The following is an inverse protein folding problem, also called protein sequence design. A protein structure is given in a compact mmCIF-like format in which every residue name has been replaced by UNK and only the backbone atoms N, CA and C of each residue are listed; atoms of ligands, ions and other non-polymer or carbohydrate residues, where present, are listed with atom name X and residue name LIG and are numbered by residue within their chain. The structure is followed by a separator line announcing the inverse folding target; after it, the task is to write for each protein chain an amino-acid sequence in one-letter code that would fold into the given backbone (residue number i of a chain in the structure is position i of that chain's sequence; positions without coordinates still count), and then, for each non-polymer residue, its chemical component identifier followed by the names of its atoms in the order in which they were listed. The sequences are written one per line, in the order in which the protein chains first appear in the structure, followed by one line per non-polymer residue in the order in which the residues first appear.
data_IF_802061991965
#
_entry.id   IF_802061991965
#
_cell.length_a   1.000
_cell.length_b   1.000
_cell.length_c   1.000
_cell.angle_alpha   90.00
_cell.angle_beta   90.00
_cell.angle_gamma   90.00
#
_symmetry.space_group_name_H-M   'P 1'
#
loop_
_entity.id
_entity.type
_entity.pdbx_description
1 polymer ?
#
# COMPACT_ATOMS: atom_id res chain seq x y z
N UNK A 1 -23.59 -39.18 4.00
CA UNK A 1 -24.06 -39.69 5.37
C UNK A 1 -24.50 -39.12 6.68
N UNK A 2 -23.63 -38.44 7.14
CA UNK A 2 -23.80 -37.18 8.30
C UNK A 2 -24.95 -36.13 7.91
N UNK A 3 -25.10 -35.23 6.69
CA UNK A 3 -25.69 -35.05 6.57
C UNK A 3 -27.57 -35.62 7.13
N UNK A 4 -27.57 -36.72 6.27
CA UNK A 4 -28.81 -37.19 6.46
C UNK A 4 -29.19 -37.31 8.09
N UNK A 5 -28.31 -38.05 8.79
CA UNK A 5 -28.67 -38.11 10.43
C UNK A 5 -28.57 -37.26 11.04
N UNK A 6 -27.69 -35.81 10.54
CA UNK A 6 -27.82 -34.62 11.60
C UNK A 6 -29.71 -34.11 10.95
N UNK A 7 -29.75 -34.40 9.58
CA UNK A 7 -31.31 -33.63 9.43
C UNK A 7 -33.00 -34.59 9.78
N UNK A 8 -32.26 -35.68 10.35
CA UNK A 8 -33.15 -36.85 11.27
C UNK A 8 -33.39 -36.02 12.30
N UNK A 9 -32.23 -36.05 13.02
CA UNK A 9 -31.75 -35.11 14.37
C UNK A 9 -32.69 -33.57 14.52
N UNK A 10 -32.65 -33.18 13.66
CA UNK A 10 -32.89 -31.64 14.06
C UNK A 10 -34.98 -32.09 13.42
N UNK A 11 -35.48 -32.88 13.01
CA UNK A 11 -36.79 -33.24 12.43
C UNK A 11 -37.36 -33.54 14.00
N UNK A 12 -36.25 -34.03 14.89
CA UNK A 12 -36.97 -34.89 16.29
C UNK A 12 -36.59 -34.00 17.29
N UNK A 13 -35.75 -33.14 17.34
CA UNK A 13 -35.44 -31.66 18.07
C UNK A 13 -34.56 -30.48 17.06
N UNK A 14 -35.57 -29.81 17.11
CA UNK A 14 -35.57 -28.82 16.08
C UNK A 14 -34.94 -27.57 17.06
N UNK A 15 -34.99 -27.28 18.22
CA UNK A 15 -34.31 -26.42 19.07
C UNK A 15 -32.65 -26.65 19.36
N UNK A 16 -32.17 -28.32 19.18
CA UNK A 16 -31.18 -28.31 19.35
C UNK A 16 -29.70 -27.64 18.48
N UNK A 17 -29.11 -26.56 19.20
CA UNK A 17 -27.92 -25.95 18.25
C UNK A 17 -27.33 -26.41 17.54
N UNK A 18 -27.09 -27.76 18.26
CA UNK A 18 -25.67 -28.37 18.07
C UNK A 18 -25.61 -28.90 16.83
N UNK A 19 -27.06 -29.46 16.47
CA UNK A 19 -27.06 -30.07 15.38
C UNK A 19 -27.12 -29.57 13.88
N UNK A 20 -27.74 -28.39 14.05
CA UNK A 20 -27.08 -27.09 13.38
C UNK A 20 -25.71 -27.06 12.95
N UNK A 21 -24.82 -26.93 13.70
CA UNK A 21 -23.51 -27.19 13.70
C UNK A 21 -22.90 -28.26 13.09
N UNK A 22 -23.12 -29.25 13.66
CA UNK A 22 -22.62 -30.52 12.99
C UNK A 22 -22.73 -30.76 11.44
N UNK A 23 -24.19 -30.55 11.19
CA UNK A 23 -24.62 -30.44 9.70
C UNK A 23 -23.98 -29.28 9.17
N UNK A 24 -23.43 -27.90 9.63
CA UNK A 24 -23.03 -27.48 8.61
C UNK A 24 -21.55 -28.10 8.78
N UNK A 25 -21.06 -28.08 9.58
CA UNK A 25 -19.50 -28.83 9.52
C UNK A 25 -19.57 -30.34 8.44
N UNK A 26 -20.74 -30.93 8.25
CA UNK A 26 -20.86 -31.76 7.68
C UNK A 26 -20.67 -31.18 6.23
N UNK A 27 -21.33 -30.12 5.96
CA UNK A 27 -21.89 -29.10 4.62
C UNK A 27 -20.53 -28.54 4.18
N UNK A 28 -19.25 -28.24 5.26
CA UNK A 28 -18.07 -27.70 4.55
C UNK A 28 -17.56 -28.98 3.94
N UNK A 29 -17.18 -30.12 4.67
CA UNK A 29 -16.44 -31.26 4.23
C UNK A 29 -17.16 -32.00 2.83
N UNK A 30 -18.08 -31.40 2.22
CA UNK A 30 -19.02 -31.34 1.08
C UNK A 30 -18.98 -30.42 0.21
N UNK A 31 -18.02 -29.20 0.32
CA UNK A 31 -17.87 -27.86 -0.04
C UNK A 31 -19.32 -27.61 -0.28
N UNK A 32 -19.79 -27.77 0.27
CA UNK A 32 -21.61 -26.96 0.40
C UNK A 32 -21.72 -25.92 0.98
N UNK A 33 -20.87 -24.77 0.70
CA UNK A 33 -20.71 -23.41 1.07
C UNK A 33 -21.70 -22.79 1.77
N UNK A 34 -22.89 -22.62 0.80
CA UNK A 34 -24.17 -22.29 0.74
C UNK A 34 -25.39 -22.84 2.27
N UNK A 35 -25.37 -24.57 1.70
CA UNK A 35 -25.83 -24.64 3.00
C UNK A 35 -25.04 -24.90 4.72
N UNK A 36 -23.99 -24.75 4.46
CA UNK A 36 -23.12 -24.62 5.50
C UNK A 36 -23.48 -23.25 5.92
N UNK A 37 -23.38 -22.52 5.34
CA UNK A 37 -24.01 -20.95 5.66
C UNK A 37 -24.88 -20.92 6.71
N UNK A 38 -26.06 -21.31 5.75
CA UNK A 38 -27.60 -21.02 6.38
C UNK A 38 -27.57 -22.19 7.65
N UNK A 39 -26.80 -23.29 7.84
CA UNK A 39 -27.32 -23.77 9.13
C UNK A 39 -26.18 -23.00 10.52
N UNK A 40 -25.16 -22.42 10.05
CA UNK A 40 -24.89 -21.56 11.09
C UNK A 40 -25.16 -20.74 10.69
N UNK A 41 -25.92 -19.75 10.44
CA UNK A 41 -26.45 -18.64 10.71
C UNK A 41 -27.72 -18.96 11.31
N UNK A 42 -28.89 -19.62 11.37
CA UNK A 42 -29.45 -20.82 12.38
C UNK A 42 -29.10 -20.72 13.74
N UNK A 43 -27.93 -21.36 14.09
CA UNK A 43 -27.11 -21.34 15.07
C UNK A 43 -26.94 -19.99 16.09
N UNK A 44 -26.27 -18.59 14.96
CA UNK A 44 -25.96 -17.93 15.71
C UNK A 44 -27.49 -17.48 15.92
N UNK A 45 -28.59 -17.59 15.30
CA UNK A 45 -29.82 -16.82 15.57
C UNK A 45 -30.51 -17.33 16.95
N UNK A 46 -29.87 -18.87 17.43
CA UNK A 46 -30.10 -19.39 18.54
C UNK A 46 -29.60 -18.65 19.89
N UNK A 47 -27.97 -18.71 19.84
CA UNK A 47 -27.35 -18.07 20.71
C UNK A 47 -25.86 -17.20 20.01
N UNK A 48 -26.99 -15.56 20.11
CA UNK A 48 -26.16 -14.52 19.26
C UNK A 48 -25.08 -14.11 20.12
N UNK A 49 -24.98 -14.52 21.09
CA UNK A 49 -23.88 -13.99 22.38
C UNK A 49 -22.54 -15.32 22.11
N UNK A 50 -22.96 -16.20 20.95
CA UNK A 50 -21.61 -16.98 21.15
C UNK A 50 -20.86 -16.89 20.07
N UNK A 51 -19.68 -15.96 20.02
CA UNK A 51 -18.59 -15.18 19.35
C UNK A 51 -18.48 -16.28 17.98
N UNK A 52 -18.31 -17.85 18.57
CA UNK A 52 -17.76 -18.92 17.87
C UNK A 52 -18.35 -19.24 16.38
N UNK A 53 -19.87 -18.78 16.43
CA UNK A 53 -20.32 -18.72 15.33
C UNK A 53 -20.55 -17.96 14.03
N UNK A 54 -19.89 -16.26 14.49
CA UNK A 54 -19.12 -15.53 14.04
C UNK A 54 -18.28 -15.85 12.93
N UNK A 55 -16.80 -16.56 14.03
CA UNK A 55 -15.83 -17.11 13.72
C UNK A 55 -15.70 -17.82 12.54
N UNK A 56 -16.90 -19.01 12.92
CA UNK A 56 -16.88 -20.12 11.82
C UNK A 56 -17.98 -19.45 10.49
N UNK A 57 -18.60 -18.80 10.64
CA UNK A 57 -19.53 -18.00 9.79
C UNK A 57 -18.32 -17.18 8.76
N UNK A 58 -17.37 -16.47 9.40
CA UNK A 58 -16.48 -15.64 8.70
C UNK A 58 -15.32 -16.73 8.20
N UNK A 59 -15.11 -17.89 8.31
CA UNK A 59 -14.47 -18.99 7.86
C UNK A 59 -14.43 -19.89 6.89
N UNK A 60 -16.30 -20.15 7.35
CA UNK A 60 -16.81 -20.80 5.76
C UNK A 60 -16.81 -19.61 4.94
N UNK A 61 -17.13 -18.13 4.97
CA UNK A 61 -17.07 -17.39 3.83
C UNK A 61 -15.88 -17.07 3.22
N UNK A 62 -14.76 -17.32 3.70
CA UNK A 62 -12.89 -17.53 3.26
C UNK A 62 -12.75 -18.59 2.59
N UNK A 63 -13.31 -19.81 2.85
CA UNK A 63 -13.85 -20.80 2.13
C UNK A 63 -13.85 -20.96 0.80
N UNK A 64 -15.26 -20.48 0.71
CA UNK A 64 -15.94 -20.08 -0.40
C UNK A 64 -15.46 -19.06 -1.47
N UNK A 65 -15.00 -18.02 -1.04
CA UNK A 65 -13.96 -16.91 -1.05
C UNK A 65 -13.09 -17.43 -2.53
N UNK A 66 -12.03 -18.32 -1.89
CA UNK A 66 -10.99 -18.89 -1.94
C UNK A 66 -11.50 -19.99 -3.34
N UNK A 67 -12.18 -20.39 -3.09
CA UNK A 67 -12.78 -21.28 -4.32
C UNK A 67 -13.39 -20.39 -5.35
N UNK A 68 -14.16 -18.99 -5.27
CA UNK A 68 -14.29 -18.32 -6.47
C UNK A 68 -13.29 -17.74 -6.86
N UNK A 69 -12.18 -17.44 -6.41
CA UNK A 69 -10.76 -17.15 -6.21
C UNK A 69 -9.74 -17.46 -7.20
N UNK A 70 -9.78 -18.87 -6.65
CA UNK A 70 -9.11 -19.97 -7.44
C UNK A 70 -9.74 -20.49 -9.26
N UNK A 71 -11.02 -20.24 -9.00
CA UNK A 71 -12.11 -20.50 -10.27
C UNK A 71 -11.91 -18.94 -11.14
N UNK A 72 -11.23 -17.93 -10.89
CA UNK A 72 -11.23 -16.80 -11.24
C UNK A 72 -12.33 -15.72 -11.31
N UNK A 73 -13.34 -16.12 -10.56
CA UNK A 73 -14.42 -15.28 -10.37
C UNK A 73 -13.95 -14.18 -9.03
N UNK A 74 -13.49 -13.25 -10.07
CA UNK A 74 -13.17 -12.05 -8.76
C UNK A 74 -13.84 -11.44 -8.20
N UNK A 75 -14.86 -11.12 -8.87
CA UNK A 75 -16.10 -10.05 -8.80
C UNK A 75 -16.54 -10.95 -7.21
N UNK A 76 -17.15 -12.01 -7.59
CA UNK A 76 -18.35 -12.94 -6.70
C UNK A 76 -16.68 -12.95 -5.75
N UNK A 77 -15.44 -13.64 -5.60
CA UNK A 77 -15.09 -13.87 -4.41
C UNK A 77 -14.41 -12.17 -3.84
N UNK A 78 -14.79 -11.51 -4.43
CA UNK A 78 -14.49 -10.36 -3.68
C UNK A 78 -15.71 -9.61 -2.74
N UNK A 79 -16.76 -10.41 -3.18
CA UNK A 79 -17.87 -10.05 -2.41
C UNK A 79 -18.21 -10.71 -1.17
N UNK A 80 -17.83 -11.74 -1.41
CA UNK A 80 -17.80 -12.89 -0.74
C UNK A 80 -16.59 -12.68 0.46
N UNK A 81 -15.56 -12.19 0.09
CA UNK A 81 -14.51 -11.73 1.10
C UNK A 81 -14.71 -10.41 2.04
N UNK A 82 -15.73 -9.77 1.30
CA UNK A 82 -16.76 -8.21 2.27
C UNK A 82 -17.25 -8.49 3.11
N UNK A 83 -17.97 -9.87 2.60
CA UNK A 83 -18.98 -9.79 3.86
C UNK A 83 -18.07 -10.76 4.90
N UNK A 84 -16.98 -11.58 4.48
CA UNK A 84 -16.28 -12.09 6.06
C UNK A 84 -15.46 -10.71 6.59
N UNK A 85 -15.00 -10.10 5.84
CA UNK A 85 -14.33 -8.65 6.36
C UNK A 85 -15.33 -8.08 7.46
N UNK A 86 -16.83 -7.77 7.04
CA UNK A 86 -17.72 -7.16 8.17
C UNK A 86 -18.12 -7.78 9.20
N UNK A 87 -17.85 -9.57 8.94
CA UNK A 87 -17.82 -10.27 10.31
C UNK A 87 -17.10 -9.74 10.95
N UNK A 88 -15.85 -9.98 10.70
CA UNK A 88 -14.79 -10.06 11.34
C UNK A 88 -13.86 -8.91 11.13
N UNK A 89 -13.93 -7.43 11.36
CA UNK A 89 -12.88 -6.37 10.97
C UNK A 89 -12.20 -6.14 11.07
N UNK A 90 -11.71 -6.60 12.63
CA UNK A 90 -9.80 -7.05 12.74
C UNK A 90 -8.96 -8.02 12.03
N UNK A 91 -9.78 -8.64 11.92
CA UNK A 91 -8.61 -9.93 10.97
C UNK A 91 -8.27 -9.40 9.44
N UNK A 92 -6.99 -9.70 9.42
CA UNK A 92 -6.60 -8.39 7.80
C UNK A 92 -6.29 -9.57 7.14
N UNK A 93 -6.55 -10.94 7.13
CA UNK A 93 -6.65 -11.64 5.74
C UNK A 93 -7.57 -11.76 4.96
N UNK A 94 -8.87 -11.23 5.56
CA UNK A 94 -9.92 -10.97 4.55
C UNK A 94 -9.52 -9.18 3.70
N UNK A 95 -9.12 -8.89 4.80
CA UNK A 95 -8.37 -7.43 3.57
C UNK A 95 -7.27 -7.71 2.49
N UNK A 96 -5.90 -8.75 2.98
CA UNK A 96 -5.60 -8.80 2.17
C UNK A 96 -6.08 -9.88 0.91
N UNK A 97 -7.17 -10.67 1.18
CA UNK A 97 -8.03 -11.05 -0.03
C UNK A 97 -9.09 -10.66 -0.64
N UNK A 98 -9.35 -9.36 -0.20
CA UNK A 98 -10.32 -8.52 -1.01
C UNK A 98 -9.13 -7.39 -1.74
N UNK A 99 -8.03 -7.26 -1.47
CA UNK A 99 -6.84 -6.66 -2.33
C UNK A 99 -6.50 -7.52 -3.33
N UNK A 100 -6.34 -8.76 -3.13
CA UNK A 100 -5.97 -9.59 -4.03
C UNK A 100 -6.86 -9.88 -5.67
N UNK A 101 -8.44 -9.65 -5.35
CA UNK A 101 -9.32 -9.86 -6.20
C UNK A 101 -9.67 -8.39 -6.69
N UNK A 102 -9.40 -7.14 -6.00
CA UNK A 102 -9.51 -5.91 -6.43
C UNK A 102 -8.15 -5.76 -7.58
N UNK A 103 -6.70 -6.03 -7.68
CA UNK A 103 -5.93 -6.00 -8.37
C UNK A 103 -6.17 -7.14 -9.74
N UNK A 104 -6.52 -8.19 -9.18
CA UNK A 104 -6.84 -9.33 -10.18
C UNK A 104 -8.00 -8.67 -11.54
N UNK A 105 -8.87 -7.92 -10.70
CA UNK A 105 -10.15 -7.12 -11.52
C UNK A 105 -9.45 -6.24 -12.00
N UNK A 106 -8.19 -5.40 -11.92
CA UNK A 106 -7.68 -4.04 -12.22
C UNK A 106 -8.10 -2.68 -12.18
N UNK A 107 -8.83 -2.93 -11.00
CA UNK A 107 -9.67 -1.79 -10.05
C UNK A 107 -8.64 -1.13 -8.95
N UNK A 108 -7.60 -0.58 -9.88
CA UNK A 108 -6.61 -0.25 -8.90
C UNK A 108 -6.49 0.59 -7.73
N UNK A 109 -8.16 2.11 -8.33
CA UNK A 109 -8.02 2.78 -7.45
C UNK A 109 -9.05 2.74 -6.18
N UNK A 110 -9.79 1.23 -6.20
CA UNK A 110 -10.23 1.02 -5.29
C UNK A 110 -9.37 0.16 -4.18
N UNK A 111 -8.34 -0.48 -4.76
CA UNK A 111 -7.49 -1.11 -3.91
C UNK A 111 -6.94 -0.33 -3.22
N UNK A 112 -6.49 1.19 -3.82
CA UNK A 112 -5.54 2.24 -3.45
C UNK A 112 -6.11 2.96 -1.67
N UNK A 113 -8.25 2.71 -2.31
CA UNK A 113 -8.85 3.02 -1.06
C UNK A 113 -9.22 2.43 -0.09
N UNK A 114 -8.94 0.51 0.04
CA UNK A 114 -9.13 0.20 0.87
C UNK A 114 -7.23 -0.04 1.57
N UNK A 115 -6.21 -0.31 0.76
CA UNK A 115 -4.84 -0.04 1.28
C UNK A 115 -4.38 1.49 2.23
N UNK A 116 -5.17 2.32 2.03
CA UNK A 116 -4.78 3.80 2.80
C UNK A 116 -6.07 3.05 3.79
N UNK A 117 -7.15 3.12 3.88
CA UNK A 117 -8.01 2.84 4.93
C UNK A 117 -6.67 1.59 6.09
N UNK A 118 -6.36 0.96 5.68
CA UNK A 118 -5.68 -0.13 6.42
C UNK A 118 -4.66 0.65 6.83
N UNK A 119 -3.61 1.61 6.24
CA UNK A 119 -2.72 2.26 7.11
C UNK A 119 -3.40 3.14 8.08
N UNK A 120 -4.16 4.04 7.70
CA UNK A 120 -5.07 4.75 8.67
C UNK A 120 -5.51 4.15 9.83
N UNK A 121 -5.86 3.24 9.84
CA UNK A 121 -6.30 1.93 11.14
C UNK A 121 -5.09 1.64 11.79
N UNK A 122 -3.72 1.97 11.48
CA UNK A 122 -2.31 1.41 12.24
C UNK A 122 -2.42 -0.53 11.84
N UNK A 123 -3.46 -0.78 10.97
CA UNK A 123 -2.52 -2.13 10.59
C UNK A 123 -2.20 -2.59 9.48
N UNK A 124 -1.23 -1.63 9.41
CA UNK A 124 -0.57 -1.62 8.16
C UNK A 124 0.57 -2.52 8.50
N UNK A 125 1.19 -3.87 7.99
CA UNK A 125 2.32 -4.25 7.62
C UNK A 125 3.43 -3.73 6.55
N UNK A 126 4.65 -4.18 6.46
CA UNK A 126 5.59 -4.23 5.12
C UNK A 126 4.83 -4.04 4.16
N UNK A 127 4.25 -5.08 3.83
CA UNK A 127 3.41 -5.64 2.41
C UNK A 127 2.80 -4.66 2.28
N UNK A 128 1.79 -4.49 3.04
CA UNK A 128 0.61 -3.07 2.72
C UNK A 128 1.22 -2.11 2.28
N UNK A 129 2.46 -1.48 2.87
CA UNK A 129 2.88 -0.05 2.23
C UNK A 129 3.42 -0.60 1.00
N UNK A 130 4.32 -1.86 0.77
CA UNK A 130 4.86 -2.10 -0.58
C UNK A 130 4.13 -2.26 -1.66
N UNK A 131 2.69 -2.56 -1.29
CA UNK A 131 1.63 -2.63 -2.03
C UNK A 131 0.83 -1.55 -2.87
N UNK A 132 0.87 -0.88 -1.33
CA UNK A 132 0.42 1.06 -1.63
C UNK A 132 1.29 1.78 -2.78
N UNK A 133 2.92 1.45 -2.43
CA UNK A 133 3.74 1.88 -3.07
C UNK A 133 3.59 1.56 -4.77
N UNK A 134 3.50 0.41 -4.72
CA UNK A 134 3.55 -0.08 -6.07
C UNK A 134 1.78 0.31 -6.96
N UNK A 135 0.97 0.29 -6.28
CA UNK A 135 -0.23 0.88 -6.91
C UNK A 135 -0.01 2.79 -7.20
N UNK A 136 0.76 3.64 -5.92
CA UNK A 136 1.48 4.62 -6.75
C UNK A 136 2.19 4.97 -7.54
N UNK A 137 3.43 4.06 -7.74
CA UNK A 137 3.70 3.78 -8.82
C UNK A 137 3.09 3.74 -10.46
N UNK A 138 2.36 3.09 -10.27
CA UNK A 138 1.38 2.39 -11.66
C UNK A 138 0.70 3.98 -11.69
N UNK A 139 0.23 4.99 -10.77
CA UNK A 139 -0.58 5.99 -11.26
C UNK A 139 0.66 7.32 -11.02
N UNK A 140 1.88 6.92 -11.09
CA UNK A 140 2.87 7.75 -11.67
C UNK A 140 3.01 8.98 -11.01
N UNK A 141 3.02 8.64 -9.13
CA UNK A 141 3.09 9.11 -8.08
C UNK A 141 4.43 8.71 -7.70
N UNK A 142 5.39 9.28 -8.08
CA UNK A 142 6.65 8.75 -7.25
C UNK A 142 7.28 9.13 -5.94
N UNK A 143 6.50 10.59 -5.28
CA UNK A 143 6.68 11.43 -4.31
C UNK A 143 6.20 10.21 -3.23
N UNK A 144 5.01 9.60 -3.25
CA UNK A 144 4.50 9.15 -2.75
C UNK A 144 4.85 7.47 -2.31
N UNK A 145 5.19 7.11 -3.56
CA UNK A 145 5.80 5.41 -3.28
C UNK A 145 7.15 5.89 -2.61
N UNK A 146 8.11 7.06 -3.04
CA UNK A 146 9.30 6.58 -1.98
C UNK A 146 8.94 6.90 -0.72
N UNK A 147 8.30 7.61 0.27
CA UNK A 147 7.25 7.86 1.51
C UNK A 147 7.21 6.24 1.47
N UNK A 148 6.58 5.34 1.13
CA UNK A 148 5.94 4.28 1.48
C UNK A 148 6.97 2.84 1.19
N UNK A 149 8.04 3.23 0.41
CA UNK A 149 8.92 2.33 0.40
C UNK A 149 9.98 2.50 1.61
N UNK A 150 10.07 3.84 2.01
CA UNK A 150 10.88 3.98 3.54
C UNK A 150 10.17 3.54 4.52
N UNK A 151 8.72 3.63 4.76
CA UNK A 151 7.92 3.00 5.94
C UNK A 151 7.77 1.73 5.72
N UNK A 152 8.09 0.84 4.56
CA UNK A 152 7.94 -0.33 4.27
C UNK A 152 9.77 -1.15 5.03
N UNK A 153 10.68 -0.37 4.57
CA UNK A 153 12.43 -0.36 4.83
C UNK A 153 11.84 -0.36 6.71
N UNK A 154 11.41 0.90 7.41
CA UNK A 154 11.46 1.02 9.00
C UNK A 154 10.46 -0.57 9.80
N UNK A 155 10.20 -0.77 8.47
CA UNK A 155 9.38 -2.09 9.79
C UNK A 155 10.20 -3.65 9.11
N UNK A 156 10.71 -3.89 7.91
CA UNK A 156 11.29 -4.59 7.65
C UNK A 156 12.84 -3.83 6.88
N UNK A 157 13.98 -3.48 7.62
CA UNK A 157 15.11 -3.23 7.22
C UNK A 157 15.50 -3.90 5.59
N UNK A 158 15.08 -5.22 6.10
CA UNK A 158 15.81 -6.04 4.98
C UNK A 158 15.26 -6.65 4.04
N UNK A 159 13.96 -5.94 3.43
CA UNK A 159 12.81 -6.33 2.62
C UNK A 159 12.96 -6.55 1.23
N UNK A 160 13.31 -7.17 0.56
CA UNK A 160 14.18 -7.28 -0.75
C UNK A 160 13.41 -6.53 -1.73
N UNK A 161 12.01 -6.96 -1.70
CA UNK A 161 10.66 -6.56 -3.10
C UNK A 161 11.17 -4.60 -2.68
N UNK A 162 10.90 -3.81 -1.33
CA UNK A 162 11.03 -2.67 -1.24
C UNK A 162 12.56 -2.16 -1.50
N UNK A 163 13.79 -2.94 -0.93
CA UNK A 163 14.74 -2.18 -1.45
C UNK A 163 14.91 -2.06 -2.65
N UNK A 164 14.94 -3.34 -3.33
CA UNK A 164 15.13 -3.14 -5.18
C UNK A 164 14.29 -2.04 -5.56
N UNK A 165 12.68 -1.76 -5.08
CA UNK A 165 12.15 -0.71 -6.03
C UNK A 165 12.41 0.51 -6.04
N UNK A 166 13.33 0.44 -4.56
CA UNK A 166 13.89 1.95 -3.91
C UNK A 166 15.01 2.16 -4.28
N UNK A 167 15.68 1.23 -4.90
CA UNK A 167 17.08 1.48 -5.36
C UNK A 167 16.53 1.84 -7.22
N UNK A 168 15.69 0.84 -7.76
CA UNK A 168 15.31 1.65 -9.18
C UNK A 168 15.16 3.17 -9.45
N UNK A 169 13.96 3.45 -7.85
CA UNK A 169 13.47 5.14 -8.15
C UNK A 169 14.83 6.01 -7.42
N UNK A 170 15.83 5.98 -6.67
CA UNK A 170 17.08 6.70 -6.52
C UNK A 170 18.10 6.42 -8.00
N UNK A 171 17.66 5.52 -8.83
CA UNK A 171 18.70 5.46 -10.33
C UNK A 171 17.94 5.96 -11.36
N UNK A 172 16.57 6.20 -11.20
CA UNK A 172 15.72 6.96 -12.10
C UNK A 172 15.87 8.53 -11.77
N UNK A 173 16.28 8.98 -10.42
CA UNK A 173 17.02 10.06 -9.83
C UNK A 173 18.01 10.50 -10.28
N UNK A 174 18.77 9.44 -9.96
CA UNK A 174 20.59 9.56 -10.74
C UNK A 174 20.47 9.73 -12.16
N UNK A 175 19.67 9.24 -13.03
CA UNK A 175 19.65 9.88 -14.58
C UNK A 175 18.85 10.82 -14.96
N UNK A 176 18.33 11.64 -13.85
CA UNK A 176 17.32 12.35 -14.42
C UNK A 176 18.04 13.83 -13.78
N UNK A 177 19.01 13.81 -12.85
CA UNK A 177 19.58 14.46 -12.21
C UNK A 177 21.15 14.71 -13.41
N UNK A 178 21.35 13.90 -14.27
CA UNK A 178 22.43 14.07 -15.21
C UNK A 178 21.81 14.45 -16.33
N UNK A 179 20.77 14.09 -17.03
CA UNK A 179 20.35 14.45 -17.89
C UNK A 179 19.86 16.30 -17.81
N UNK A 180 19.38 16.17 -16.25
CA UNK A 180 19.13 17.78 -15.87
C UNK A 180 20.74 18.79 -15.90
N UNK A 181 21.72 18.09 -15.53
CA UNK A 181 22.90 18.39 -16.20
C UNK A 181 23.49 18.83 -17.69
N UNK A 182 23.30 18.43 -18.38
CA UNK A 182 23.42 17.79 -19.99
C UNK A 182 22.77 19.34 -20.38
N UNK A 183 21.42 19.42 -19.89
CA UNK A 183 20.32 20.57 -20.57
C UNK A 183 20.80 21.73 -20.12
N UNK A 184 21.29 21.77 -18.70
CA UNK A 184 21.55 23.03 -17.97
C UNK A 184 23.33 23.66 -18.91
N UNK A 185 23.68 22.74 -19.00
CA UNK A 185 25.07 23.39 -19.87
C UNK A 185 24.96 23.58 -21.59
N UNK A 186 23.65 23.32 -22.09
CA UNK A 186 23.55 23.45 -23.15
C UNK A 186 22.28 24.77 -23.13
N UNK A 187 21.94 25.46 -22.17
CA UNK A 187 21.22 26.50 -22.08
C UNK A 187 19.90 26.09 -22.12
N UNK A 188 19.07 25.08 -22.16
CA UNK A 188 17.66 24.75 -22.55
C UNK A 188 17.35 24.41 -20.49
N UNK A 189 17.58 25.99 -19.83
CA UNK A 189 17.49 25.35 -18.45
C UNK A 189 15.85 25.36 -17.96
N UNK A 190 14.50 25.46 -19.08
CA UNK A 190 13.18 25.14 -18.98
C UNK A 190 13.15 23.49 -18.20
N UNK A 191 13.94 22.82 -19.41
CA UNK A 191 13.93 21.59 -19.55
C UNK A 191 14.59 21.30 -18.60
N UNK A 192 15.83 21.69 -18.15
CA UNK A 192 16.52 20.99 -16.78
C UNK A 192 16.18 21.02 -15.87
N UNK A 193 15.11 22.10 -15.48
CA UNK A 193 14.28 22.51 -14.66
C UNK A 193 12.90 21.27 -14.41
N UNK A 194 13.09 20.74 -15.69
CA UNK A 194 11.32 19.82 -15.35
C UNK A 194 12.25 18.35 -14.89
N UNK A 195 13.54 17.90 -15.43
CA UNK A 195 14.12 16.97 -15.48
C UNK A 195 14.59 16.83 -13.69
N UNK A 196 14.79 18.36 -13.57
CA UNK A 196 15.14 18.30 -12.07
C UNK A 196 14.35 17.88 -10.71
N UNK A 197 13.25 18.35 -11.18
CA UNK A 197 11.56 18.13 -10.59
C UNK A 197 11.26 16.83 -10.16
N UNK A 198 11.75 16.04 -11.93
CA UNK A 198 11.48 14.41 -11.46
C UNK A 198 12.19 13.78 -10.87
N UNK A 199 13.78 14.56 -10.88
CA UNK A 199 14.84 14.06 -9.84
C UNK A 199 14.19 13.88 -8.00
N UNK A 200 13.73 15.02 -8.22
CA UNK A 200 13.36 15.07 -6.85
C UNK A 200 11.95 14.13 -6.15
N UNK A 201 11.20 14.11 -7.50
CA UNK A 201 9.86 13.22 -6.85
C UNK A 201 10.38 12.18 -6.62
N UNK A 202 11.46 11.51 -7.10
CA UNK A 202 11.96 10.19 -7.44
C UNK A 202 12.28 10.04 -5.42
N UNK A 203 13.80 10.92 -5.39
CA UNK A 203 14.29 11.01 -4.72
C UNK A 203 14.76 12.12 -3.48
N UNK A 204 13.09 12.30 -2.56
CA UNK A 204 12.55 13.57 -2.22
C UNK A 204 13.97 13.73 -1.23
N UNK A 205 14.48 13.10 -0.51
CA UNK A 205 15.48 13.04 0.50
C UNK A 205 16.89 13.18 0.48
N UNK A 206 17.11 13.09 -1.19
CA UNK A 206 18.87 13.82 -1.33
C UNK A 206 18.70 15.17 -1.23
N UNK A 207 19.89 16.05 -0.75
CA UNK A 207 20.09 17.04 -0.44
C UNK A 207 20.54 17.88 -1.94
N UNK A 208 21.44 17.04 -2.57
CA UNK A 208 22.30 17.14 -3.60
C UNK A 208 21.17 17.79 -4.63
N UNK A 209 19.67 17.54 -4.41
CA UNK A 209 19.00 17.83 -5.68
C UNK A 209 18.32 19.18 -5.94
N UNK A 210 18.13 19.39 -4.36
CA UNK A 210 17.56 21.06 -4.20
C UNK A 210 18.93 21.98 -4.48
N UNK A 211 19.62 21.42 -3.94
CA UNK A 211 20.74 21.96 -4.40
C UNK A 211 21.24 22.95 -5.97
N UNK A 212 21.06 22.11 -6.65
CA UNK A 212 21.42 22.27 -8.22
C UNK A 212 20.24 22.95 -8.82
N UNK A 213 19.04 22.21 -7.81
CA UNK A 213 17.43 22.99 -8.66
C UNK A 213 17.41 24.47 -8.30
N UNK A 214 18.50 25.32 -7.06
CA UNK A 214 18.59 26.21 -6.60
C UNK A 214 19.51 27.15 -7.20
N UNK A 215 20.49 26.55 -7.82
CA UNK A 215 21.39 27.59 -8.82
C UNK A 215 20.98 27.38 -9.92
N UNK A 216 20.50 26.94 -10.68
CA UNK A 216 19.58 26.73 -11.58
C UNK A 216 18.36 27.90 -12.15
N UNK A 217 17.99 27.98 -10.80
CA UNK A 217 16.72 28.91 -10.58
C UNK A 217 17.13 30.64 -10.69
N UNK A 218 18.29 30.49 -9.93
CA UNK A 218 18.73 31.80 -9.97
C UNK A 218 19.16 32.56 -11.48
N UNK A 219 19.30 31.79 -12.49
CA UNK A 219 20.40 32.24 -13.17
C UNK A 219 21.35 32.10 -13.20
N UNK A 220 22.26 31.01 -13.11
CA UNK A 220 23.76 30.70 -13.15
C UNK A 220 24.42 31.76 -12.69
N UNK A 221 24.32 32.15 -11.36
CA UNK A 221 25.08 32.87 -10.62
C UNK A 221 26.32 31.96 -10.49
N UNK A 222 27.25 32.11 -11.42
CA UNK A 222 28.70 31.28 -11.29
C UNK A 222 28.71 30.46 -9.77
N UNK A 223 29.34 29.51 -10.34
CA UNK A 223 30.42 28.96 -9.31
C UNK A 223 31.04 27.24 -9.96
N UNK A 224 31.78 27.65 -11.29
CA UNK A 224 32.97 27.28 -10.82
C UNK A 224 33.05 26.55 -10.15
N UNK A 225 33.24 24.91 -10.48
CA UNK A 225 34.04 24.36 -9.74
C UNK A 225 34.14 22.83 -10.51
N UNK A 226 35.23 22.52 -10.78
CA UNK A 226 35.49 21.56 -12.45
C UNK A 226 35.79 22.21 -13.39
N UNK A 227 36.98 23.28 -13.58
CA UNK A 227 37.97 22.79 -14.62
C UNK A 227 39.38 23.49 -13.62
N UNK A 228 39.85 22.57 -13.10
CA UNK A 228 41.60 22.54 -12.64
C UNK A 228 42.25 20.81 -12.95
N UNK A 229 42.35 20.96 -14.21
CA UNK A 229 43.80 20.25 -14.59
C UNK A 229 44.61 21.23 -14.12
N UNK A 230 45.85 20.20 -13.42
CA UNK A 230 46.97 20.95 -12.24
C UNK A 230 47.11 21.12 -11.37
N UNK A 231 47.63 20.24 -10.69
CA UNK A 231 47.38 20.50 -9.34
C UNK A 231 47.83 21.74 -8.50
N UNK A 232 47.50 21.79 -7.35
CA UNK A 232 48.26 22.58 -6.34
C UNK A 232 46.48 22.59 -4.71
N UNK A 233 47.36 22.32 -3.78
CA UNK A 233 46.01 22.48 -2.31
C UNK A 233 45.70 23.56 -2.22
N UNK A 234 44.67 23.97 -1.43
CA UNK A 234 44.90 24.39 -0.01
C UNK A 234 43.21 25.06 0.44
N UNK A 235 42.30 24.62 0.80
CA UNK A 235 41.52 25.66 2.44
C UNK A 235 40.24 24.96 1.39
N UNK A 236 39.24 24.97 2.50
CA UNK A 236 37.84 25.71 2.47
C UNK A 236 37.41 26.73 2.85
N UNK A 237 36.72 27.26 2.09
CA UNK A 237 36.04 28.50 3.12
C UNK A 237 34.75 28.45 3.30
N UNK A 238 34.62 28.75 4.91
CA UNK A 238 33.45 28.85 5.24
C UNK A 238 32.16 29.10 4.74
N UNK A 239 30.53 28.50 5.16
CA UNK A 239 29.51 29.02 5.00
C UNK A 239 29.41 30.46 5.60
N UNK A 240 29.39 31.63 4.66
CA UNK A 240 28.70 32.81 4.61
C UNK A 240 27.15 32.37 4.55
N UNK A 241 25.97 32.76 5.81
CA UNK A 241 25.19 32.64 6.09
C UNK A 241 24.47 33.41 5.29
N UNK A 242 23.29 33.71 4.51
CA UNK A 242 23.27 34.58 3.66
C UNK A 242 22.15 35.79 4.40
N UNK A 243 21.78 36.32 5.08
CA UNK A 243 20.88 37.40 5.55
C UNK A 243 19.75 37.61 4.41
N UNK A 244 18.82 36.60 4.00
CA UNK A 244 17.73 36.79 2.93
C UNK A 244 16.58 36.50 3.63
N UNK A 245 15.89 36.17 5.54
CA UNK A 245 15.11 36.09 5.65
C UNK A 245 14.42 37.14 6.76
N UNK A 246 14.05 37.93 5.92
CA UNK A 246 13.08 38.74 6.69
C UNK A 246 12.32 39.95 5.40
N UNK A 247 11.76 39.51 4.88
CA UNK A 247 10.51 39.97 3.91
C UNK A 247 9.39 39.83 3.69
N UNK A 248 8.63 38.56 4.34
CA UNK A 248 7.62 37.90 3.56
C UNK A 248 7.55 37.94 5.25
N UNK A 249 6.23 38.61 5.57
CA UNK A 249 5.37 38.86 6.97
C UNK A 249 5.35 39.99 7.32
N UNK A 250 4.85 40.79 6.52
CA UNK A 250 3.94 42.17 7.11
C UNK A 250 3.17 42.00 8.18
N UNK A 251 4.00 43.01 9.27
CA UNK A 251 3.32 43.05 10.31
C UNK A 251 3.57 44.90 10.67
N UNK A 252 2.30 45.63 10.61
CA UNK A 252 2.47 46.99 10.74
C UNK A 252 2.65 47.46 11.67
N UNK A 253 3.85 49.13 11.56
CA UNK A 253 4.17 49.72 12.75
C UNK A 253 2.88 50.36 14.00
N UNK A 254 3.07 50.03 14.81
CA UNK A 254 2.83 51.09 16.33
C UNK A 254 4.14 51.17 17.04
#
# INVERSE_FOLDING_TARGET
MAVLYFSRALHLNPDQVEFYIFRAEAFIQLCDFSSALQNLRRAYSYEPENSKYLERLAFVLYLQGQCLYELCDFQEALYVFLQASDLQPQNPSFSYRCMACLLALNRHQDCLSLVTREVKQGRATADVYILRARIYNFFQKPKLCYQDLRSALLFNPKHPQAKGLLQVMVDQAKKSLQDASILAVQGKLHRALKRISCAIENNPLDPNLFLFRYQGGKGLVFLKIYCKVSGESLILPRLIWCHSISLILGFSSK
#
